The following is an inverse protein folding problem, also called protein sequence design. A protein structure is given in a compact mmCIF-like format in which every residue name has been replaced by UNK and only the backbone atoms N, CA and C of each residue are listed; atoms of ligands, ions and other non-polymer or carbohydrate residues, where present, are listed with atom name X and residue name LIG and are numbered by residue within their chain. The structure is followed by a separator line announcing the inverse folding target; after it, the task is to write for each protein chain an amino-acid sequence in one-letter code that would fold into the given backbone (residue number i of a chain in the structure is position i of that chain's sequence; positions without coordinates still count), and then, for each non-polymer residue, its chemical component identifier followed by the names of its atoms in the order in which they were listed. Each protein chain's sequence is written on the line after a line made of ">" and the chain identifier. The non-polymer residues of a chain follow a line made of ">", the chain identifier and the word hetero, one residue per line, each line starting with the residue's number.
data_IF_904336933390
#
_entry.id   IF_904336933390
#
_cell.length_a   1.000
_cell.length_b   1.000
_cell.length_c   1.000
_cell.angle_alpha   90.00
_cell.angle_beta   90.00
_cell.angle_gamma   90.00
#
_symmetry.space_group_name_H-M   'P 1'
#
loop_
_entity.id
_entity.type
_entity.pdbx_description
1 polymer ?
#
# COMPACT_ATOMS: atom_id res chain seq x y z
N UNK A 1 -17.50 33.04 -10.25
CA UNK A 1 -18.55 32.39 -8.54
C UNK A 1 -16.18 31.65 -8.24
N UNK A 2 -15.74 32.23 -6.85
CA UNK A 2 -14.26 32.10 -6.44
C UNK A 2 -14.77 30.80 -5.67
N UNK A 3 -12.91 29.73 -6.03
CA UNK A 3 -13.35 28.75 -5.06
C UNK A 3 -13.99 28.81 -3.67
N UNK A 4 -13.13 29.40 -3.35
CA UNK A 4 -14.24 29.94 -1.83
C UNK A 4 -15.51 29.58 -1.48
N UNK A 5 -16.09 30.57 -2.61
CA UNK A 5 -17.59 30.88 -2.45
C UNK A 5 -18.43 29.25 -3.00
N UNK A 6 -17.83 28.90 -3.79
CA UNK A 6 -17.92 27.29 -4.09
C UNK A 6 -18.17 26.36 -2.75
N UNK A 7 -16.85 25.97 -2.02
CA UNK A 7 -16.65 25.77 -1.48
C UNK A 7 -17.65 25.67 -0.22
N UNK A 8 -17.61 27.20 0.22
CA UNK A 8 -18.62 27.37 1.36
C UNK A 8 -20.53 27.09 1.15
N UNK A 9 -21.21 27.06 -0.35
CA UNK A 9 -22.19 26.97 -0.45
C UNK A 9 -22.29 25.34 -0.47
N UNK A 10 -21.12 24.82 -1.01
CA UNK A 10 -21.03 23.27 -0.53
C UNK A 10 -21.01 22.48 0.83
N UNK A 11 -20.51 23.57 1.58
CA UNK A 11 -20.60 22.77 2.83
C UNK A 11 -21.90 23.12 3.58
N UNK A 12 -22.52 24.35 3.41
CA UNK A 12 -24.02 24.45 3.37
C UNK A 12 -25.07 23.58 3.24
N UNK A 13 -25.12 23.15 2.05
CA UNK A 13 -25.42 22.13 2.05
C UNK A 13 -25.84 20.71 2.63
N UNK A 14 -24.48 20.43 2.87
CA UNK A 14 -24.05 19.14 3.73
C UNK A 14 -24.42 19.41 5.01
N UNK A 15 -24.47 20.30 5.70
CA UNK A 15 -24.89 20.78 6.93
C UNK A 15 -26.53 20.44 7.44
N UNK A 16 -27.37 21.45 5.91
CA UNK A 16 -28.44 21.16 6.04
C UNK A 16 -28.78 18.97 5.85
N UNK A 17 -27.93 18.72 5.09
CA UNK A 17 -28.50 17.38 5.04
C UNK A 17 -28.12 16.74 6.30
N UNK A 18 -27.10 16.79 6.92
CA UNK A 18 -27.21 16.47 8.05
C UNK A 18 -27.96 16.84 9.20
N UNK A 19 -28.59 17.78 9.59
CA UNK A 19 -29.53 18.49 10.34
C UNK A 19 -30.50 17.98 10.25
N UNK A 20 -30.82 17.98 8.93
CA UNK A 20 -32.62 17.11 8.46
C UNK A 20 -32.10 15.55 8.73
N UNK A 21 -31.12 14.86 8.39
CA UNK A 21 -31.12 13.74 9.17
C UNK A 21 -31.09 13.64 11.01
N UNK A 22 -30.67 13.81 11.63
CA UNK A 22 -31.13 14.18 12.92
C UNK A 22 -32.51 14.13 13.98
N UNK A 23 -33.12 14.47 12.73
CA UNK A 23 -34.52 14.76 13.27
C UNK A 23 -35.47 13.19 13.43
N UNK A 24 -34.20 12.10 12.13
CA UNK A 24 -35.23 10.62 12.24
C UNK A 24 -34.40 9.79 12.83
N UNK A 25 -35.52 9.06 13.51
CA UNK A 25 -34.90 8.57 15.11
C UNK A 25 -34.45 7.19 15.11
N UNK A 26 -33.71 6.81 13.72
CA UNK A 26 -33.09 5.34 13.62
C UNK A 26 -31.46 5.59 13.17
N UNK A 27 -30.54 5.51 13.31
CA UNK A 27 -29.00 5.15 12.79
C UNK A 27 -28.68 6.36 12.60
N UNK A 28 -29.05 7.48 12.90
CA UNK A 28 -28.32 8.79 12.56
C UNK A 28 -27.02 9.06 11.84
N UNK A 29 -25.79 8.37 12.68
CA UNK A 29 -24.91 8.63 12.58
C UNK A 29 -24.31 8.24 11.21
N UNK A 30 -24.35 6.55 11.54
CA UNK A 30 -24.13 6.06 10.13
C UNK A 30 -24.22 6.28 8.89
N UNK A 31 -25.57 6.60 8.51
CA UNK A 31 -26.58 7.76 7.87
C UNK A 31 -25.80 8.92 7.42
N UNK A 32 -25.31 9.55 8.60
CA UNK A 32 -24.53 11.10 8.44
C UNK A 32 -23.06 11.11 7.95
N UNK A 33 -22.62 10.03 8.60
CA UNK A 33 -21.34 9.86 8.23
C UNK A 33 -20.24 10.05 6.78
N UNK A 34 -21.57 10.05 5.81
CA UNK A 34 -21.40 9.70 4.50
C UNK A 34 -20.97 11.57 4.20
N UNK A 35 -21.80 12.38 4.72
CA UNK A 35 -21.71 13.60 4.50
C UNK A 35 -20.65 14.51 5.64
N UNK A 36 -20.19 14.09 6.76
CA UNK A 36 -19.43 14.32 7.82
C UNK A 36 -17.80 13.95 6.43
N UNK A 37 -18.17 12.53 5.81
CA UNK A 37 -16.74 12.49 4.91
C UNK A 37 -16.46 13.53 4.35
N UNK A 38 -17.96 13.70 3.29
CA UNK A 38 -17.67 14.70 2.33
C UNK A 38 -17.14 16.32 3.07
N UNK A 39 -17.33 16.47 4.25
CA UNK A 39 -17.34 17.79 5.03
C UNK A 39 -15.66 17.63 5.11
N UNK A 40 -15.16 16.19 5.31
CA UNK A 40 -13.82 16.34 5.43
C UNK A 40 -13.26 16.38 4.39
N UNK A 41 -13.53 16.30 2.85
CA UNK A 41 -12.85 16.61 2.19
C UNK A 41 -12.86 18.15 1.14
N UNK A 42 -13.93 18.67 1.75
CA UNK A 42 -14.15 19.87 1.77
C UNK A 42 -13.06 20.58 2.25
N UNK A 43 -12.78 20.27 3.44
CA UNK A 43 -11.93 21.27 4.19
C UNK A 43 -10.34 20.88 4.02
N UNK A 44 -10.13 19.63 3.46
CA UNK A 44 -8.88 19.67 2.97
C UNK A 44 -8.66 20.30 1.52
N UNK A 45 -9.78 19.85 0.64
CA UNK A 45 -9.32 20.91 -0.35
C UNK A 45 -9.23 22.17 -0.29
N UNK A 46 -9.72 23.14 0.83
CA UNK A 46 -9.69 23.94 1.01
C UNK A 46 -7.70 24.81 1.64
N UNK A 47 -7.91 23.92 2.70
CA UNK A 47 -6.41 24.08 3.23
C UNK A 47 -5.63 23.55 2.24
N UNK A 48 -5.42 22.81 1.58
CA UNK A 48 -4.54 22.40 0.94
C UNK A 48 -4.36 23.12 -0.67
N UNK A 49 -5.13 24.08 -1.00
CA UNK A 49 -5.03 24.67 -2.58
C UNK A 49 -4.44 26.32 -1.77
N UNK A 50 -4.27 26.42 -0.65
CA UNK A 50 -3.83 27.33 0.12
C UNK A 50 -2.13 27.02 0.55
N UNK A 51 -2.38 25.63 0.91
CA UNK A 51 -1.01 25.40 1.49
C UNK A 51 0.15 24.85 0.48
N UNK A 52 -0.48 24.24 -0.50
CA UNK A 52 0.42 23.83 -2.10
C UNK A 52 0.44 24.74 -3.39
N UNK A 53 -0.19 26.56 -2.45
CA UNK A 53 -0.28 27.44 -3.24
C UNK A 53 -0.78 27.07 -4.95
N UNK A 54 -1.94 25.94 -5.31
CA UNK A 54 -2.69 25.78 -6.35
C UNK A 54 -2.93 26.98 -7.28
N UNK A 55 -3.38 27.69 -6.34
CA UNK A 55 -4.07 29.00 -7.03
C UNK A 55 -3.26 30.24 -7.05
N UNK A 56 -2.68 30.71 -5.57
CA UNK A 56 -1.99 31.67 -5.74
C UNK A 56 -0.44 31.53 -5.06
N UNK A 57 0.68 32.19 -6.05
CA UNK A 57 2.01 31.86 -5.91
C UNK A 57 2.47 32.88 -4.73
N UNK A 58 1.81 33.37 -3.92
CA UNK A 58 2.42 34.15 -3.11
C UNK A 58 2.49 33.38 -1.39
N UNK A 59 2.07 32.17 -1.48
CA UNK A 59 2.30 31.32 0.04
C UNK A 59 3.16 30.42 0.24
N UNK A 60 3.95 30.66 1.12
CA UNK A 60 4.85 29.38 1.52
C UNK A 60 4.14 28.44 1.49
N UNK A 61 5.14 27.47 1.02
CA UNK A 61 4.96 26.09 0.43
C UNK A 61 5.21 25.07 2.11
N UNK A 62 4.20 24.40 2.48
CA UNK A 62 4.27 23.63 3.32
C UNK A 62 3.50 21.93 3.10
N UNK A 63 4.05 21.55 2.14
CA UNK A 63 3.71 19.71 1.80
C UNK A 63 4.20 19.35 2.89
N UNK A 64 5.41 19.53 3.98
CA UNK A 64 5.52 17.88 5.02
C UNK A 64 4.54 18.30 6.03
N UNK A 65 3.57 19.71 6.22
CA UNK A 65 2.96 20.09 7.06
C UNK A 65 1.46 19.86 6.80
N UNK A 66 1.42 20.01 5.22
CA UNK A 66 0.10 19.87 5.21
C UNK A 66 -0.05 17.60 5.02
N UNK A 67 1.05 16.85 4.79
CA UNK A 67 1.32 15.55 4.60
C UNK A 67 0.60 15.10 6.19
N UNK A 68 1.51 16.03 7.07
CA UNK A 68 1.42 15.42 8.49
C UNK A 68 0.17 15.55 9.28
N UNK A 69 -0.70 16.89 8.50
CA UNK A 69 -2.29 16.91 8.83
C UNK A 69 -3.24 15.80 8.40
N UNK A 70 -2.60 15.29 7.24
CA UNK A 70 -3.80 14.36 6.50
C UNK A 70 -3.48 13.15 6.86
N UNK A 71 -2.23 13.02 7.54
CA UNK A 71 -1.91 11.68 8.09
C UNK A 71 -2.68 11.82 9.67
N UNK A 72 -2.47 12.83 10.31
CA UNK A 72 -3.28 12.64 12.20
C UNK A 72 -4.50 12.76 11.52
N UNK A 73 -5.53 13.24 10.54
CA UNK A 73 -6.80 13.06 10.07
C UNK A 73 -6.76 11.80 10.32
N UNK A 74 -6.03 11.07 9.28
CA UNK A 74 -6.41 9.38 8.99
C UNK A 74 -6.50 8.70 9.60
N UNK A 75 -6.30 8.98 11.06
CA UNK A 75 -5.85 8.34 12.18
C UNK A 75 -7.30 8.56 12.68
N UNK A 76 -8.34 9.99 12.84
CA UNK A 76 -9.13 9.55 13.53
C UNK A 76 -10.57 9.22 12.24
N UNK A 77 -10.17 8.78 11.61
CA UNK A 77 -11.01 8.61 10.06
C UNK A 77 -11.37 6.74 10.21
N UNK A 78 -12.37 6.53 10.31
CA UNK A 78 -12.87 4.36 10.07
C UNK A 78 -12.12 4.38 8.54
N UNK A 79 -11.42 3.33 9.19
CA UNK A 79 -10.39 2.51 8.25
C UNK A 79 -11.16 1.68 7.46
N UNK A 80 -12.12 1.78 6.45
CA UNK A 80 -12.49 0.93 5.59
C UNK A 80 -13.01 1.61 4.41
N UNK A 81 -13.01 1.15 3.52
CA UNK A 81 -12.51 1.47 1.85
C UNK A 81 -13.61 2.60 1.46
N UNK A 82 -15.01 2.40 1.82
CA UNK A 82 -16.14 3.18 1.43
C UNK A 82 -15.88 4.48 1.64
N UNK A 83 -15.34 4.82 3.15
CA UNK A 83 -14.69 6.29 3.32
C UNK A 83 -13.50 6.67 3.17
N UNK A 84 -12.52 5.88 3.11
CA UNK A 84 -11.42 6.44 3.35
C UNK A 84 -10.75 6.44 2.13
N UNK A 85 -11.30 5.84 0.79
CA UNK A 85 -10.82 6.14 -0.41
C UNK A 85 -11.23 7.15 -1.32
N UNK A 86 -12.15 7.40 -0.94
CA UNK A 86 -12.68 9.11 -1.40
C UNK A 86 -12.07 10.13 -1.19
N UNK A 87 -11.46 10.10 0.19
CA UNK A 87 -10.31 11.17 0.99
C UNK A 87 -9.23 11.03 0.15
N UNK A 88 -8.44 10.16 0.25
CA UNK A 88 -7.15 9.75 -0.54
C UNK A 88 -7.13 9.78 -2.07
N UNK A 89 -8.13 9.49 -3.01
CA UNK A 89 -8.45 9.76 -4.04
C UNK A 89 -8.71 11.45 -4.14
N UNK A 90 -9.07 12.51 -3.26
CA UNK A 90 -8.72 13.68 -3.39
C UNK A 90 -7.07 14.36 -3.18
N UNK A 91 -7.23 13.68 -1.66
CA UNK A 91 -5.46 13.52 -1.62
C UNK A 91 -4.45 13.73 -2.89
N UNK A 92 -4.58 12.58 -3.88
CA UNK A 92 -3.76 12.11 -4.46
C UNK A 92 -4.07 13.33 -6.09
N UNK A 93 -5.26 14.16 -6.29
CA UNK A 93 -5.60 14.95 -6.76
C UNK A 93 -4.98 16.31 -6.78
N UNK A 94 -5.44 16.50 -5.12
CA UNK A 94 -4.01 17.68 -4.91
C UNK A 94 -2.64 17.56 -5.20
N UNK A 95 -2.00 16.66 -4.92
CA UNK A 95 -0.57 16.13 -5.23
C UNK A 95 -0.07 16.24 -6.64
N UNK A 96 -1.22 15.71 -7.40
CA UNK A 96 -1.05 15.73 -9.02
C UNK A 96 -0.89 17.69 -9.36
N UNK A 97 -2.05 17.95 -8.77
CA UNK A 97 -2.34 19.39 -9.63
C UNK A 97 -1.47 20.18 -8.65
N UNK A 98 -0.42 20.01 -7.53
CA UNK A 98 0.65 20.77 -7.10
C UNK A 98 2.40 20.65 -7.63
N UNK A 99 1.94 19.13 -8.54
CA UNK A 99 3.36 18.66 -9.56
C UNK A 99 2.99 19.21 -10.88
N UNK A 100 1.62 19.53 -11.48
CA UNK A 100 1.63 20.12 -12.95
C UNK A 100 1.75 21.89 -12.50
N UNK A 101 1.58 22.29 -11.34
CA UNK A 101 1.80 23.74 -10.88
C UNK A 101 3.44 23.90 -10.98
N UNK A 102 4.23 23.32 -10.66
CA UNK A 102 5.30 23.24 -10.66
C UNK A 102 6.04 23.80 -9.30
N UNK A 103 4.91 23.54 -8.48
CA UNK A 103 5.48 24.53 -6.97
C UNK A 103 5.92 23.57 -5.92
N UNK A 104 5.49 22.43 -5.87
CA UNK A 104 6.35 21.23 -5.18
C UNK A 104 7.49 20.17 -6.19
N UNK A 105 8.39 20.04 -5.50
CA UNK A 105 9.52 19.22 -5.79
C UNK A 105 8.73 17.72 -6.41
N UNK A 106 8.73 17.26 -7.13
CA UNK A 106 8.21 16.64 -8.32
C UNK A 106 8.46 15.24 -7.72
N UNK A 107 9.56 14.88 -7.24
CA UNK A 107 10.21 13.69 -6.23
C UNK A 107 9.45 13.50 -5.18
N UNK A 108 9.11 14.18 -3.94
CA UNK A 108 8.61 14.75 -3.07
C UNK A 108 7.11 14.63 -3.08
N UNK A 109 6.89 14.91 -4.33
CA UNK A 109 5.01 14.36 -4.74
C UNK A 109 4.99 12.84 -4.87
N UNK A 110 6.20 12.95 -5.62
CA UNK A 110 6.01 11.14 -6.26
C UNK A 110 6.21 10.00 -4.96
N UNK A 111 7.02 10.56 -3.93
CA UNK A 111 6.78 9.59 -2.81
C UNK A 111 5.56 9.77 -1.97
N UNK A 112 5.12 11.21 -1.89
CA UNK A 112 3.96 11.20 -1.00
C UNK A 112 2.57 10.25 -2.12
N UNK A 113 2.25 10.30 -3.46
CA UNK A 113 1.47 10.02 -3.92
C UNK A 113 1.56 8.22 -4.17
N UNK A 114 2.76 7.57 -4.30
CA UNK A 114 3.18 6.23 -3.91
C UNK A 114 2.35 5.68 -2.78
N UNK A 115 2.91 6.89 -1.25
CA UNK A 115 2.12 6.52 -0.10
C UNK A 115 0.63 6.09 0.22
N UNK A 116 -0.05 6.95 -0.70
CA UNK A 116 -1.46 7.49 -0.52
C UNK A 116 -2.03 5.71 -1.64
N UNK A 117 -1.29 5.95 -3.03
CA UNK A 117 -1.45 4.69 -3.40
C UNK A 117 -1.26 3.29 -3.23
N UNK A 118 -0.40 2.63 -1.77
CA UNK A 118 -0.48 1.85 -1.40
C UNK A 118 -1.29 1.49 -0.31
N UNK A 119 -1.70 2.82 0.40
CA UNK A 119 -2.98 2.97 1.21
C UNK A 119 -4.05 2.64 0.68
N UNK A 120 -4.80 2.88 -1.04
CA UNK A 120 -5.87 2.73 -1.47
C UNK A 120 -5.41 1.16 -1.99
N UNK A 121 -4.53 0.60 -2.07
CA UNK A 121 -4.26 -0.71 -2.88
C UNK A 121 -4.05 -1.41 -1.57
N UNK A 122 -4.24 -1.20 -0.36
CA UNK A 122 -4.34 -1.97 1.04
C UNK A 122 -5.59 -1.83 1.09
N UNK A 123 -6.59 -0.95 1.40
CA UNK A 123 -8.07 -0.99 1.80
C UNK A 123 -8.48 -1.58 0.55
N UNK A 124 -8.28 -1.33 -0.61
CA UNK A 124 -8.75 -2.44 -1.73
C UNK A 124 -8.98 -3.53 -1.45
N UNK A 125 -7.65 -3.89 -1.47
CA UNK A 125 -7.56 -5.86 -1.10
C UNK A 125 -7.74 -6.44 0.02
N UNK A 126 -7.78 -5.72 1.34
CA UNK A 126 -8.51 -5.93 2.50
C UNK A 126 -10.24 -6.36 2.59
N UNK A 127 -10.79 -5.60 1.18
CA UNK A 127 -12.43 -5.15 1.09
C UNK A 127 -12.28 -6.04 0.02
N UNK A 128 -11.66 -6.79 -0.25
CA UNK A 128 -11.75 -8.35 -1.93
C UNK A 128 -11.62 -7.84 -3.04
N UNK A 129 -11.17 -6.32 -3.11
CA UNK A 129 -11.29 -5.95 -4.31
C UNK A 129 -9.78 -5.69 -4.85
N UNK A 130 -9.40 -6.97 -5.76
CA UNK A 130 -8.01 -7.46 -6.42
C UNK A 130 -8.03 -6.51 -7.71
N UNK A 131 -9.02 -6.10 -8.56
CA UNK A 131 -8.66 -5.78 -9.33
C UNK A 131 -8.54 -3.89 -9.48
N UNK A 132 -9.22 -3.67 -8.47
CA UNK A 132 -8.87 -1.77 -8.49
C UNK A 132 -7.70 -2.01 -7.24
N UNK A 133 -6.93 -3.26 -6.77
CA UNK A 133 -6.07 -3.08 -5.74
C UNK A 133 -4.77 -3.04 -6.63
N UNK A 134 -4.88 -4.21 -8.00
CA UNK A 134 -3.50 -3.85 -8.54
C UNK A 134 -3.34 -2.64 -9.54
N UNK A 135 -4.89 -1.90 -10.13
CA UNK A 135 -4.57 -0.90 -10.24
C UNK A 135 -4.23 0.48 -10.04
N UNK A 136 -4.24 0.21 -8.38
CA UNK A 136 -3.42 1.30 -7.55
C UNK A 136 -1.45 0.76 -7.46
N UNK A 137 -1.67 -0.55 -7.52
CA UNK A 137 -0.29 -1.42 -7.37
C UNK A 137 0.65 -0.93 -8.55
N UNK A 138 -0.25 -0.57 -9.84
CA UNK A 138 0.67 -0.70 -10.91
C UNK A 138 1.10 0.82 -11.12
N UNK A 139 -0.01 1.87 -10.79
CA UNK A 139 0.55 2.71 -10.58
C UNK A 139 1.17 3.67 -9.48
N UNK A 140 1.15 2.28 -8.69
CA UNK A 140 2.19 2.79 -7.60
C UNK A 140 4.22 2.28 -8.01
N UNK A 141 3.97 1.48 -9.11
CA UNK A 141 5.46 0.78 -9.58
C UNK A 141 5.92 2.10 -10.49
N UNK A 142 4.83 2.42 -11.45
CA UNK A 142 5.66 3.60 -12.64
C UNK A 142 5.89 4.45 -11.70
N UNK A 143 5.40 5.14 -10.50
CA UNK A 143 6.60 6.37 -10.16
C UNK A 143 7.67 5.91 -9.43
N UNK A 144 8.41 4.73 -9.57
CA UNK A 144 9.54 4.58 -9.47
C UNK A 144 9.99 4.61 -8.09
N UNK A 145 9.24 4.94 -7.20
CA UNK A 145 9.72 5.85 -5.78
C UNK A 145 9.19 4.66 -4.58
N UNK A 146 9.94 4.71 -3.43
CA UNK A 146 9.49 3.79 -2.30
C UNK A 146 9.19 2.27 -2.70
N UNK A 147 10.03 1.71 -3.22
CA UNK A 147 9.79 0.69 -3.64
C UNK A 147 10.35 -0.52 -2.60
N UNK A 148 10.44 -0.11 -1.54
CA UNK A 148 10.09 -1.49 -0.65
C UNK A 148 8.75 -1.58 -0.50
N UNK A 149 7.86 -0.23 0.07
CA UNK A 149 6.56 -0.61 0.50
C UNK A 149 5.93 -0.43 -0.90
N UNK A 150 6.03 -0.44 -1.79
CA UNK A 150 5.53 -1.30 -3.17
C UNK A 150 6.02 -2.72 -3.56
N UNK A 151 6.72 -3.01 -3.10
CA UNK A 151 7.22 -4.43 -3.20
C UNK A 151 6.86 -5.65 -2.05
N UNK A 152 6.33 -4.79 -0.90
CA UNK A 152 5.90 -5.71 0.18
C UNK A 152 4.30 -5.63 0.06
N UNK A 153 3.47 -4.18 -0.72
CA UNK A 153 2.30 -4.84 -0.87
C UNK A 153 2.12 -5.65 -2.05
N UNK A 154 3.12 -5.61 -2.55
CA UNK A 154 2.92 -6.47 -4.46
C UNK A 154 2.89 -7.79 -3.82
N UNK A 155 3.92 -8.24 -2.97
CA UNK A 155 3.97 -9.73 -2.28
C UNK A 155 2.81 -10.12 -1.45
N UNK A 156 1.80 -9.47 -0.97
CA UNK A 156 1.04 -9.29 -0.16
C UNK A 156 -0.53 -9.08 -1.33
N UNK A 157 -0.37 -9.20 -2.07
CA UNK A 157 -1.64 -8.68 -3.39
C UNK A 157 -1.43 -10.37 -3.88
N UNK A 158 -0.16 -10.82 -4.58
CA UNK A 158 0.16 -11.75 -4.95
C UNK A 158 -0.30 -13.24 -4.83
N UNK A 159 0.03 -13.23 -3.33
CA UNK A 159 -0.47 -13.99 -2.27
C UNK A 159 -2.20 -13.88 -1.90
N UNK A 160 -3.10 -13.11 -2.14
CA UNK A 160 -4.44 -12.91 -1.72
C UNK A 160 -4.86 -13.63 -3.24
N UNK A 161 -4.20 -13.16 -4.23
CA UNK A 161 -4.30 -13.63 -5.78
C UNK A 161 -4.72 -15.14 -5.58
N UNK A 162 -3.22 -15.64 -5.03
CA UNK A 162 -3.14 -17.49 -5.04
C UNK A 162 -3.96 -17.54 -4.27
N UNK A 163 -4.79 -16.95 -3.33
CA UNK A 163 -5.79 -17.83 -2.98
C UNK A 163 -7.28 -17.75 -3.56
N UNK A 164 -7.61 -17.12 -4.94
CA UNK A 164 -8.31 -17.10 -5.59
C UNK A 164 -8.57 -17.67 -6.87
N UNK A 165 -7.36 -18.20 -7.56
CA UNK A 165 -7.20 -18.94 -8.42
C UNK A 165 -5.73 -20.00 -8.86
N UNK A 166 -6.09 -21.32 -8.59
CA UNK A 166 -4.88 -22.33 -9.32
C UNK A 166 -4.05 -21.38 -10.66
N UNK A 167 -2.34 -21.15 -10.14
CA UNK A 167 -2.11 -21.06 -11.74
C UNK A 167 -0.32 -21.27 -10.81
N UNK A 168 -0.11 -21.88 -12.44
CA UNK A 168 1.59 -22.64 -12.84
C UNK A 168 1.92 -21.33 -13.18
N UNK A 169 3.37 -21.39 -14.03
CA UNK A 169 3.86 -20.89 -14.90
C UNK A 169 4.24 -19.24 -14.87
N UNK A 170 5.11 -18.93 -14.26
CA UNK A 170 6.01 -17.48 -14.40
C UNK A 170 6.71 -18.04 -14.06
N UNK A 171 7.83 -19.45 -14.05
CA UNK A 171 9.26 -19.45 -13.53
C UNK A 171 10.30 -18.97 -14.54
N UNK A 172 11.13 -17.80 -14.81
CA UNK A 172 12.41 -17.46 -14.80
C UNK A 172 12.18 -17.43 -16.89
N UNK A 173 12.29 -15.87 -16.61
CA UNK A 173 13.64 -14.81 -17.44
C UNK A 173 13.31 -13.15 -17.34
N UNK A 174 13.31 -12.58 -16.26
CA UNK A 174 14.27 -11.29 -16.33
C UNK A 174 15.30 -11.37 -16.55
N UNK A 175 16.73 -11.07 -17.25
CA UNK A 175 18.01 -11.14 -17.44
C UNK A 175 18.68 -10.57 -16.05
N UNK A 176 18.91 -11.29 -14.48
CA UNK A 176 19.26 -10.98 -13.48
C UNK A 176 21.06 -10.74 -13.67
N UNK A 177 21.33 -9.43 -13.47
CA UNK A 177 22.85 -9.57 -12.69
C UNK A 177 23.27 -10.12 -11.79
N UNK A 178 24.52 -10.97 -11.62
CA UNK A 178 24.69 -11.60 -10.75
C UNK A 178 24.56 -11.07 -9.09
N UNK A 179 24.39 -11.88 -8.24
CA UNK A 179 23.77 -11.55 -6.80
C UNK A 179 24.64 -10.61 -6.10
N UNK A 180 26.04 -10.55 -6.24
CA UNK A 180 27.18 -10.06 -6.11
C UNK A 180 27.72 -8.65 -6.44
N UNK A 181 27.37 -8.75 -7.90
CA UNK A 181 26.80 -6.79 -8.19
C UNK A 181 25.91 -6.62 -7.51
N UNK A 182 24.76 -6.88 -7.18
CA UNK A 182 23.74 -6.31 -6.68
C UNK A 182 23.88 -6.08 -5.08
N UNK A 183 24.61 -6.82 -4.50
CA UNK A 183 25.23 -6.60 -2.74
C UNK A 183 26.27 -5.47 -2.72
N UNK A 184 26.86 -5.10 -4.15
CA UNK A 184 27.74 -3.83 -3.63
C UNK A 184 27.44 -2.75 -3.98
N UNK A 185 26.20 -2.46 -4.65
CA UNK A 185 24.81 -1.35 -5.37
C UNK A 185 24.62 -1.43 -4.10
N UNK A 186 23.83 -2.02 -3.56
CA UNK A 186 22.73 -1.52 -2.59
C UNK A 186 22.86 -1.17 -1.50
N UNK A 187 22.38 -0.05 -0.47
CA UNK A 187 22.43 0.04 0.68
C UNK A 187 22.08 -1.30 1.63
N UNK A 188 22.08 -1.25 2.76
CA UNK A 188 22.09 -2.86 3.58
C UNK A 188 20.69 -2.59 4.13
N UNK A 189 19.62 -1.75 4.59
CA UNK A 189 18.43 -1.11 4.68
C UNK A 189 17.55 -1.43 3.16
N UNK A 190 18.39 -1.50 1.90
CA UNK A 190 17.36 -1.87 1.04
C UNK A 190 17.66 -3.05 0.72
N UNK A 191 18.60 -3.80 0.92
CA UNK A 191 19.21 -5.34 1.27
C UNK A 191 18.17 -6.04 2.05
N UNK A 192 17.91 -5.40 3.49
CA UNK A 192 16.92 -5.91 4.37
C UNK A 192 15.56 -5.84 4.15
N UNK A 193 15.14 -5.01 3.34
CA UNK A 193 13.86 -5.10 2.66
C UNK A 193 13.40 -5.55 1.88
N UNK A 194 14.60 -5.47 0.91
CA UNK A 194 13.98 -7.17 -0.44
C UNK A 194 13.82 -8.03 0.83
N UNK A 195 14.53 -8.86 0.90
CA UNK A 195 14.60 -10.16 1.81
C UNK A 195 13.29 -10.26 2.81
N UNK A 196 13.14 -8.84 3.62
CA UNK A 196 11.44 -9.28 3.97
C UNK A 196 10.77 -9.39 2.80
N UNK A 197 10.46 -8.62 1.99
CA UNK A 197 9.64 -9.22 0.75
C UNK A 197 9.57 -10.63 0.40
N UNK A 198 10.92 -10.93 0.22
CA UNK A 198 10.96 -12.62 -0.06
C UNK A 198 10.73 -13.82 0.86
N UNK A 199 11.32 -13.17 2.06
CA UNK A 199 10.86 -14.19 2.86
C UNK A 199 8.76 -14.37 3.16
N UNK A 200 8.44 -13.05 3.29
CA UNK A 200 6.73 -12.79 3.28
C UNK A 200 6.40 -13.99 1.83
N UNK A 201 7.01 -13.91 0.93
CA UNK A 201 6.40 -13.98 -0.72
C UNK A 201 6.66 -15.70 -0.50
N UNK A 202 7.81 -16.06 -0.04
CA UNK A 202 7.98 -17.40 0.43
C UNK A 202 7.39 -18.20 1.05
N UNK A 203 7.50 -17.29 2.51
CA UNK A 203 6.04 -18.15 3.62
C UNK A 203 4.48 -18.30 3.10
N UNK A 204 4.28 -17.16 1.61
CA UNK A 204 3.16 -17.29 1.04
C UNK A 204 2.84 -18.69 0.43
N UNK A 205 4.18 -18.72 -0.66
CA UNK A 205 4.14 -19.78 -1.34
C UNK A 205 4.14 -21.25 -0.88
N UNK A 206 4.53 -21.12 0.60
CA UNK A 206 4.48 -22.58 1.39
C UNK A 206 2.85 -22.81 2.00
N UNK A 207 2.31 -21.55 2.44
CA UNK A 207 1.23 -22.06 2.56
C UNK A 207 -0.25 -22.01 1.63
N UNK A 208 0.42 -21.72 0.64
CA UNK A 208 -0.30 -22.14 -0.55
C UNK A 208 -0.23 -23.26 -1.45
N UNK A 209 0.69 -24.29 -1.17
CA UNK A 209 1.25 -25.09 -1.54
C UNK A 209 1.45 -24.70 -3.27
N UNK A 210 1.98 -23.26 -3.53
CA UNK A 210 1.76 -22.89 -4.92
C UNK A 210 2.97 -23.28 -5.60
N UNK A 211 4.27 -24.08 -5.00
CA UNK A 211 5.49 -23.89 -5.42
C UNK A 211 6.62 -25.08 -4.76
N UNK A 212 6.90 -25.80 -5.80
CA UNK A 212 7.90 -27.13 -4.93
C UNK A 212 9.07 -26.73 -4.01
N UNK A 213 9.22 -27.50 -2.98
CA UNK A 213 9.76 -27.39 -2.17
C UNK A 213 11.31 -27.24 -2.24
N UNK A 214 11.62 -27.77 -3.51
CA UNK A 214 13.34 -27.75 -4.05
C UNK A 214 13.45 -25.90 -4.12
N UNK A 215 12.20 -25.39 -4.98
CA UNK A 215 12.45 -24.25 -5.81
C UNK A 215 12.23 -23.03 -4.58
N UNK A 216 11.41 -23.38 -3.41
CA UNK A 216 11.33 -22.77 -2.03
C UNK A 216 12.57 -22.33 -1.64
N UNK A 217 13.41 -23.85 -1.88
CA UNK A 217 14.88 -24.04 -1.07
C UNK A 217 15.87 -22.90 -1.63
N UNK A 218 15.58 -23.05 -2.66
CA UNK A 218 16.13 -21.86 -3.54
C UNK A 218 16.25 -20.60 -3.51
N UNK A 219 15.34 -20.09 -3.51
CA UNK A 219 14.87 -18.57 -3.09
C UNK A 219 15.32 -18.72 -1.44
N UNK A 220 15.11 -19.56 -0.77
CA UNK A 220 15.97 -19.09 1.03
C UNK A 220 17.61 -19.34 0.55
N UNK A 221 18.08 -19.77 0.09
CA UNK A 221 19.58 -20.14 -0.37
C UNK A 221 20.15 -18.68 -1.42
N UNK A 222 19.42 -17.62 -2.00
CA UNK A 222 19.70 -16.90 -2.34
C UNK A 222 19.91 -15.64 -1.67
N UNK A 223 18.77 -16.34 -0.85
CA UNK A 223 18.34 -14.79 0.30
C UNK A 223 19.28 -14.29 1.37
N UNK A 224 20.55 -16.07 1.81
CA UNK A 224 21.74 -15.83 2.20
C UNK A 224 23.05 -14.92 1.77
N UNK A 225 22.66 -14.98 0.47
CA UNK A 225 23.79 -14.28 -0.34
C UNK A 225 23.34 -12.65 -0.01
N UNK A 226 23.03 -12.14 0.47
CA UNK A 226 22.33 -11.04 0.37
C UNK A 226 23.03 -10.18 1.96
N UNK A 227 23.66 -10.74 2.48
CA UNK A 227 24.21 -10.82 4.02
C UNK A 227 23.59 -9.52 4.50
N UNK A 228 22.12 -10.17 4.96
CA UNK A 228 21.17 -9.79 5.68
C UNK A 228 21.20 -10.13 7.07
N UNK A 229 21.64 -9.24 8.30
CA UNK A 229 21.42 -9.95 9.31
C UNK A 229 20.23 -9.82 9.85
N UNK A 230 19.14 -10.71 9.63
CA UNK A 230 17.79 -10.83 10.24
C UNK A 230 17.72 -12.21 10.77
N UNK A 231 17.44 -12.27 12.19
CA UNK A 231 17.53 -13.56 12.56
C UNK A 231 16.28 -13.91 12.74
N UNK A 232 15.00 -13.45 11.73
CA UNK A 232 13.81 -14.10 11.92
C UNK A 232 14.17 -15.08 9.99
N UNK A 233 15.23 -14.38 9.26
CA UNK A 233 15.42 -14.87 7.92
C UNK A 233 16.26 -16.21 8.58
N UNK A 234 16.76 -16.93 9.58
CA UNK A 234 17.40 -17.25 9.94
C UNK A 234 16.62 -18.53 10.47
N UNK A 235 15.53 -18.35 11.18
CA UNK A 235 14.26 -19.16 11.86
C UNK A 235 13.74 -19.63 10.98
N UNK A 236 12.97 -18.91 10.49
CA UNK A 236 12.31 -19.43 8.82
C UNK A 236 12.85 -20.31 8.14
N UNK A 237 14.15 -20.29 7.97
CA UNK A 237 14.81 -20.97 6.71
C UNK A 237 15.21 -22.29 7.37
N UNK A 238 15.46 -22.51 8.98
CA UNK A 238 16.01 -23.57 9.75
C UNK A 238 14.03 -24.37 10.05
N UNK A 239 13.26 -23.61 10.25
CA UNK A 239 11.53 -24.17 10.53
C UNK A 239 11.22 -24.73 9.03
N UNK A 240 11.41 -24.26 8.23
CA UNK A 240 11.09 -24.56 6.84
C UNK A 240 11.72 -26.15 6.36
N UNK A 241 13.29 -26.18 6.73
CA UNK A 241 14.06 -27.48 6.37
C UNK A 241 13.07 -28.35 7.46
N UNK A 242 13.51 -28.29 8.83
CA UNK A 242 12.86 -28.74 10.11
C UNK A 242 11.30 -29.29 9.51
N UNK A 243 10.59 -29.15 8.80
CA UNK A 243 8.79 -29.44 8.53
C UNK A 243 9.07 -30.42 7.10
N UNK A 244 10.62 -30.07 6.35
CA UNK A 244 10.94 -30.81 5.15
C UNK A 244 10.92 -31.95 5.69
N UNK A 245 12.29 -32.43 6.44
CA UNK A 245 12.52 -33.34 6.97
C UNK A 245 11.64 -34.29 8.06
N UNK A 246 10.17 -33.78 8.72
CA UNK A 246 9.13 -34.09 9.15
C UNK A 246 8.42 -34.92 7.87
N UNK A 247 7.68 -34.21 6.96
CA UNK A 247 7.13 -34.61 6.12
C UNK A 247 8.11 -36.10 5.32
N UNK A 248 9.22 -36.19 5.13
CA UNK A 248 9.43 -36.70 4.44
C UNK A 248 9.59 -38.22 5.65
N UNK A 249 9.51 -38.19 6.61
CA UNK A 249 9.71 -39.48 7.49
C UNK A 249 8.62 -40.10 8.05
N UNK A 250 7.28 -39.10 7.75
CA UNK A 250 5.61 -39.65 8.01
C UNK A 250 5.51 -40.74 6.29
N UNK A 251 6.08 -40.29 5.22
CA UNK A 251 5.79 -40.93 4.11
C UNK A 251 6.79 -42.12 4.34
N UNK A 252 7.47 -42.66 5.20
CA UNK A 252 8.64 -43.34 4.86
C UNK A 252 7.59 -44.28 6.18
N UNK A 253 7.42 -43.72 6.79
CA UNK A 253 6.64 -44.82 7.93
C UNK A 253 5.68 -45.34 7.67
N UNK A 254 4.66 -44.81 6.48
CA UNK A 254 3.19 -45.06 6.15
C UNK A 254 3.55 -46.66 4.84
N UNK A 255 4.65 -46.31 4.45
CA UNK A 255 4.94 -47.17 3.27
C UNK A 255 5.86 -48.36 3.66
N UNK A 256 5.43 -48.68 4.97
CA UNK A 256 5.70 -50.02 5.76
C UNK A 256 5.51 -50.17 6.45
N UNK A 257 4.01 -49.93 6.28
CA UNK A 257 2.46 -51.00 7.12
C UNK A 257 1.55 -51.49 5.93
#
# INVERSE_FOLDING_TARGET
>A
MKLTERLLAARERLVERITAKTIEDSNTYAQAYKYITNLHILDEIDESTDALSLLSCNTTLKLNAVLSKWQSRSECVVQCSNIMEPILLVRRELLRASAEAGTVNRRDVDNALTQLLIQSCRLARQSGHLQIAWTFLVEAKALGVNLKDVGMEEARFEFQKASFVHWHETGGKSNAESPDVLVKKTSRESRAAFAEVQLLRAEYMLKSGAVAANDLYQIYLSLQKFDVPSEDLHYRVAVFCDGMYSIDTEKIGEAQK
#
